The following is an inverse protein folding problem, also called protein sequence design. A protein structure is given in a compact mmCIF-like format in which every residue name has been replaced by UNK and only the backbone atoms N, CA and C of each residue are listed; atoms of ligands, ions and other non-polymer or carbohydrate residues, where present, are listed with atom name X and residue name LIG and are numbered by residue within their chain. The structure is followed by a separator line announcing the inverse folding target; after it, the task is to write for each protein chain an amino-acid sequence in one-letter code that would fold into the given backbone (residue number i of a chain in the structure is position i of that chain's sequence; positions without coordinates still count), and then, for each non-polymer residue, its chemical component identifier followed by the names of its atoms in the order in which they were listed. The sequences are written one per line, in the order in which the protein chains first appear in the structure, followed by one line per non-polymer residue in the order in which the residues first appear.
data_IF_742541322574
#
_entry.id   IF_742541322574
#
_cell.length_a   1.000
_cell.length_b   1.000
_cell.length_c   1.000
_cell.angle_alpha   90.00
_cell.angle_beta   90.00
_cell.angle_gamma   90.00
#
_symmetry.space_group_name_H-M   'P 1'
#
loop_
_entity.id
_entity.type
_entity.pdbx_description
1 polymer ?
#
# COMPACT_ATOMS: atom_id res chain seq x y z
N UNK A 1 -2.13 -8.00 25.99
CA UNK A 1 -1.36 -6.46 25.64
C UNK A 1 -2.05 -5.70 24.94
N UNK A 2 -2.67 -4.24 25.54
CA UNK A 2 -3.21 -3.71 24.39
C UNK A 2 -2.86 -2.69 23.73
N UNK A 3 -3.27 -2.57 22.62
CA UNK A 3 -2.71 -1.37 21.51
C UNK A 3 -4.01 -0.60 21.20
N UNK A 4 -3.58 0.44 20.62
CA UNK A 4 -4.26 1.82 20.02
C UNK A 4 -3.65 2.42 18.96
N UNK A 5 -4.23 1.90 17.47
CA UNK A 5 -4.02 2.90 16.45
C UNK A 5 -4.70 3.89 16.42
N UNK A 6 -3.95 5.21 16.04
CA UNK A 6 -4.56 6.45 16.00
C UNK A 6 -4.29 6.96 14.36
N UNK A 7 -5.42 7.33 13.49
CA UNK A 7 -5.45 8.03 12.23
C UNK A 7 -6.18 8.80 11.83
N UNK A 8 -5.99 9.55 11.20
CA UNK A 8 -6.96 10.84 10.71
C UNK A 8 -7.79 10.25 9.38
N UNK A 9 -7.74 9.25 8.79
CA UNK A 9 -8.35 8.90 7.93
C UNK A 9 -10.11 8.16 8.26
N UNK A 10 -9.73 7.73 9.57
CA UNK A 10 -10.88 6.81 10.15
C UNK A 10 -10.94 5.46 9.46
N UNK A 11 -10.01 5.10 8.75
CA UNK A 11 -9.78 3.06 8.25
C UNK A 11 -9.19 2.96 8.44
N UNK A 12 -9.01 1.62 8.24
CA UNK A 12 -7.85 0.53 7.74
C UNK A 12 -7.67 0.93 6.46
N UNK A 13 -6.55 0.89 5.55
CA UNK A 13 -5.71 0.79 4.54
C UNK A 13 -6.66 2.26 3.64
N UNK A 14 -7.22 2.96 4.17
CA UNK A 14 -7.48 4.46 3.21
C UNK A 14 -6.75 4.74 2.80
N UNK A 15 -5.59 5.37 3.26
CA UNK A 15 -4.26 5.85 2.33
C UNK A 15 -3.80 5.23 1.25
N UNK A 16 -3.64 3.89 1.72
CA UNK A 16 -3.46 3.10 0.88
C UNK A 16 -3.98 3.03 -0.32
N UNK A 17 -5.78 2.30 -0.39
CA UNK A 17 -6.62 2.10 -1.25
C UNK A 17 -6.64 3.94 -2.15
N UNK A 18 -5.93 4.87 -1.76
CA UNK A 18 -6.20 6.01 -2.55
C UNK A 18 -4.87 5.87 -3.32
N UNK A 19 -4.00 5.66 -2.88
CA UNK A 19 -2.49 5.49 -3.54
C UNK A 19 -2.62 4.27 -4.26
N UNK A 20 -3.18 3.16 -4.13
CA UNK A 20 -3.69 2.03 -5.35
C UNK A 20 -4.11 2.53 -6.61
N UNK A 21 -5.35 3.14 -5.98
CA UNK A 21 -6.16 3.75 -7.26
C UNK A 21 -6.11 4.89 -8.07
N UNK A 22 -5.26 5.78 -7.19
CA UNK A 22 -4.78 6.85 -8.27
C UNK A 22 -3.49 6.97 -8.64
N UNK A 23 -2.55 6.24 -8.33
CA UNK A 23 -1.05 5.58 -9.56
C UNK A 23 -1.57 4.41 -10.30
N UNK A 24 -3.21 3.99 -10.48
CA UNK A 24 -3.49 3.17 -11.24
C UNK A 24 -2.46 1.52 -10.93
N UNK A 25 -2.36 1.36 -10.20
CA UNK A 25 -1.76 -0.10 -9.64
C UNK A 25 -2.41 -1.81 -9.63
N UNK A 26 -2.51 -1.99 -10.17
CA UNK A 26 -3.37 -3.24 -10.36
C UNK A 26 -3.06 -4.30 -9.53
N UNK A 27 -1.75 -5.10 -9.53
CA UNK A 27 -1.22 -5.62 -8.82
C UNK A 27 0.13 -5.31 -7.70
N UNK A 28 0.23 -6.00 -6.77
CA UNK A 28 1.41 -5.68 -6.11
C UNK A 28 2.40 -5.97 -6.23
N UNK A 29 3.85 -5.56 -6.18
CA UNK A 29 5.21 -5.98 -6.69
C UNK A 29 5.67 -6.87 -5.44
N UNK A 30 4.78 -7.43 -4.06
CA UNK A 30 5.50 -7.86 -2.74
C UNK A 30 5.00 -9.23 -2.81
N UNK A 31 5.43 -10.14 -2.74
CA UNK A 31 5.00 -11.54 -3.15
C UNK A 31 3.98 -12.22 -1.96
N UNK A 32 3.44 -13.60 -1.89
CA UNK A 32 2.17 -13.63 -1.30
C UNK A 32 2.59 -13.98 0.39
N UNK A 33 4.15 -14.18 0.52
CA UNK A 33 4.55 -14.20 2.07
C UNK A 33 4.59 -12.73 2.56
N UNK A 34 4.47 -11.71 1.75
CA UNK A 34 4.72 -10.10 2.76
C UNK A 34 2.93 -9.47 2.88
N UNK A 35 2.25 -10.60 3.77
CA UNK A 35 1.12 -10.30 4.03
C UNK A 35 0.88 -9.68 5.63
N UNK A 36 0.46 -9.47 6.36
CA UNK A 36 -0.20 -9.02 7.80
C UNK A 36 -0.68 -9.94 8.61
N UNK A 37 -0.36 -10.38 7.90
CA UNK A 37 -0.96 -12.43 9.04
C UNK A 37 -0.14 -12.42 10.01
N UNK A 38 0.15 -12.60 11.16
CA UNK A 38 1.05 -12.49 11.72
C UNK A 38 1.31 -14.44 12.29
N UNK A 39 0.23 -14.63 11.98
CA UNK A 39 -0.01 -16.03 12.77
C UNK A 39 0.27 -17.28 11.28
N UNK A 40 -0.06 -16.85 10.10
CA UNK A 40 0.15 -17.89 9.09
C UNK A 40 0.30 -17.52 7.96
N UNK A 41 1.67 -17.53 7.63
CA UNK A 41 2.61 -17.08 6.42
C UNK A 41 2.44 -17.50 5.12
N UNK A 42 1.17 -18.77 4.78
CA UNK A 42 0.37 -19.13 3.72
C UNK A 42 -0.94 -18.50 3.70
N UNK A 43 -1.44 -17.74 4.48
CA UNK A 43 -2.38 -17.33 4.71
C UNK A 43 -3.49 -16.18 3.97
N UNK A 44 -2.73 -15.82 3.04
CA UNK A 44 -3.08 -14.80 1.43
C UNK A 44 -3.23 -15.88 0.50
N UNK A 45 -2.33 -17.05 0.49
CA UNK A 45 -2.53 -17.88 -0.57
C UNK A 45 -3.85 -18.52 -0.38
N UNK A 46 -3.98 -19.26 1.03
CA UNK A 46 -5.05 -20.40 1.29
C UNK A 46 -6.28 -19.53 0.96
N UNK A 47 -6.50 -18.14 1.69
CA UNK A 47 -7.61 -17.07 1.49
C UNK A 47 -8.00 -16.82 -0.48
N UNK A 48 -6.91 -17.01 -1.13
CA UNK A 48 -6.87 -16.69 -2.45
C UNK A 48 -7.65 -18.05 -3.20
N UNK A 49 -7.46 -19.42 -2.19
CA UNK A 49 -7.93 -20.29 -3.12
C UNK A 49 -8.96 -20.54 -2.42
N UNK A 50 -9.40 -20.17 -1.50
CA UNK A 50 -10.86 -20.18 -0.30
C UNK A 50 -12.08 -19.70 -0.70
N UNK A 51 -11.34 -18.42 -1.45
CA UNK A 51 -12.24 -17.29 -2.25
C UNK A 51 -12.69 -17.79 -3.93
N UNK A 52 -12.22 -18.76 -3.94
CA UNK A 52 -12.01 -19.17 -5.67
C UNK A 52 -11.31 -17.94 -6.80
N UNK A 53 -10.35 -17.00 -6.05
CA UNK A 53 -9.40 -15.94 -6.51
C UNK A 53 -8.27 -16.07 -7.25
N UNK A 54 -8.07 -17.39 -6.70
CA UNK A 54 -6.37 -18.08 -7.42
C UNK A 54 -6.25 -17.17 -8.80
N UNK A 55 -6.51 -17.41 -9.47
CA UNK A 55 -6.52 -16.43 -10.95
C UNK A 55 -5.49 -15.11 -10.59
N UNK A 56 -5.85 -13.99 -9.53
CA UNK A 56 -5.85 -13.22 -9.58
C UNK A 56 -4.46 -13.14 -8.63
N UNK A 57 -3.60 -14.47 -9.00
CA UNK A 57 -2.22 -14.47 -8.40
C UNK A 57 -1.22 -14.50 -9.43
N UNK A 58 -0.87 -13.18 -9.37
CA UNK A 58 0.47 -13.70 -10.90
C UNK A 58 1.78 -14.04 -10.36
N UNK A 59 2.60 -14.49 -11.56
CA UNK A 59 3.73 -14.93 -11.22
C UNK A 59 4.86 -13.47 -11.73
N UNK A 60 5.94 -13.16 -10.74
CA UNK A 60 6.20 -11.78 -11.27
C UNK A 60 7.39 -12.57 -12.35
N UNK A 61 7.15 -12.36 -13.69
CA UNK A 61 8.07 -12.86 -14.60
C UNK A 61 8.95 -14.04 -14.93
N UNK A 62 8.75 -14.72 -13.86
CA UNK A 62 9.52 -15.96 -13.51
C UNK A 62 8.65 -16.97 -14.40
N UNK A 63 7.53 -16.85 -15.29
CA UNK A 63 6.87 -17.59 -16.05
C UNK A 63 8.14 -18.77 -16.51
N UNK A 64 7.86 -20.21 -16.95
CA UNK A 64 8.48 -20.89 -17.95
C UNK A 64 7.61 -20.77 -19.18
N UNK A 65 8.46 -20.48 -19.90
CA UNK A 65 7.82 -20.44 -21.50
C UNK A 65 6.52 -21.08 -21.37
N UNK A 66 5.03 -20.36 -21.22
CA UNK A 66 4.07 -21.13 -21.78
C UNK A 66 4.13 -21.75 -22.86
N UNK A 67 4.21 -23.73 -23.12
CA UNK A 67 4.37 -24.33 -24.43
C UNK A 67 3.59 -23.61 -25.04
N UNK A 68 3.94 -22.80 -26.07
CA UNK A 68 3.47 -23.17 -27.73
C UNK A 68 4.69 -23.89 -28.20
N UNK A 69 3.66 -24.97 -28.87
CA UNK A 69 4.78 -25.59 -29.49
C UNK A 69 5.58 -25.04 -30.60
N UNK A 70 6.99 -25.70 -30.90
CA UNK A 70 8.13 -25.54 -31.73
C UNK A 70 9.21 -24.84 -30.90
N UNK A 71 9.95 -25.47 -30.36
CA UNK A 71 10.68 -25.99 -30.91
C UNK A 71 11.65 -26.89 -29.78
N UNK A 72 12.29 -28.28 -29.87
CA UNK A 72 13.37 -29.03 -29.34
C UNK A 72 14.72 -28.69 -29.02
N UNK A 73 14.82 -27.10 -28.19
CA UNK A 73 15.95 -27.18 -27.57
C UNK A 73 16.20 -27.50 -26.12
N UNK A 74 16.25 -28.61 -25.78
CA UNK A 74 16.52 -28.29 -24.31
C UNK A 74 17.75 -27.92 -23.81
N UNK A 75 17.01 -26.52 -23.48
CA UNK A 75 18.19 -25.52 -22.28
C UNK A 75 16.69 -26.03 -21.64
N UNK A 76 17.99 -26.59 -20.85
CA UNK A 76 17.64 -26.92 -19.33
C UNK A 76 16.79 -25.30 -18.67
N UNK A 77 15.99 -25.10 -18.35
CA UNK A 77 15.75 -23.71 -17.78
C UNK A 77 16.48 -23.43 -16.51
N UNK A 78 17.31 -23.05 -16.55
CA UNK A 78 17.91 -22.56 -15.51
C UNK A 78 17.53 -21.84 -13.79
N UNK A 79 16.51 -21.22 -14.33
CA UNK A 79 15.52 -20.96 -13.50
C UNK A 79 14.62 -22.33 -13.00
N UNK A 80 14.43 -23.17 -13.58
CA UNK A 80 13.41 -24.55 -13.33
C UNK A 80 14.67 -25.16 -12.23
N UNK A 81 16.15 -25.39 -11.97
CA UNK A 81 16.61 -25.89 -11.12
C UNK A 81 17.16 -24.78 -9.58
N UNK A 82 17.13 -22.49 -10.25
CA UNK A 82 16.99 -22.57 -9.36
C UNK A 82 15.66 -22.27 -8.05
N UNK A 83 14.72 -22.42 -8.23
CA UNK A 83 13.51 -22.06 -7.46
C UNK A 83 12.47 -23.20 -7.09
N UNK A 84 12.20 -23.87 -6.03
CA UNK A 84 11.60 -25.55 -6.49
C UNK A 84 10.03 -24.85 -6.54
N UNK A 85 9.48 -25.86 -6.71
CA UNK A 85 7.96 -25.40 -6.95
C UNK A 85 6.81 -24.65 -5.98
N UNK A 86 7.44 -24.93 -4.78
CA UNK A 86 7.10 -24.10 -3.34
C UNK A 86 7.28 -22.28 -3.91
N UNK A 87 9.05 -22.04 -3.86
CA UNK A 87 9.33 -20.73 -3.81
C UNK A 87 8.32 -19.98 -5.16
N UNK A 88 8.12 -20.83 -6.06
CA UNK A 88 7.78 -19.65 -7.31
C UNK A 88 6.31 -19.85 -6.91
N UNK A 89 5.61 -20.16 -5.94
CA UNK A 89 4.08 -19.72 -5.61
C UNK A 89 3.91 -19.28 -4.58
N UNK A 90 5.40 -18.60 -4.22
CA UNK A 90 6.14 -17.73 -2.76
C UNK A 90 5.66 -16.20 -3.58
N UNK A 91 6.12 -16.81 -4.88
CA UNK A 91 6.92 -15.32 -5.92
C UNK A 91 5.65 -15.01 -6.67
N UNK A 92 4.45 -15.35 -6.46
CA UNK A 92 3.18 -14.72 -6.93
C UNK A 92 3.01 -13.40 -6.15
N UNK A 93 2.24 -12.62 -6.52
CA UNK A 93 2.18 -11.20 -6.42
C UNK A 93 0.47 -11.35 -6.56
N UNK A 94 -0.10 -10.86 -5.70
CA UNK A 94 -2.18 -10.40 -5.39
C UNK A 94 -1.74 -9.51 -6.32
N UNK A 95 -3.50 -9.88 -6.87
CA UNK A 95 -4.17 -8.17 -7.50
C UNK A 95 -4.64 -7.55 -6.35
N UNK A 96 -4.48 -5.81 -6.46
CA UNK A 96 -4.80 -5.01 -5.31
C UNK A 96 -5.93 -5.45 -4.64
N UNK A 97 -7.29 -6.00 -5.34
CA UNK A 97 -8.68 -5.95 -4.61
C UNK A 97 -8.64 -7.33 -4.22
N UNK A 98 -7.78 -8.23 -4.46
CA UNK A 98 -7.24 -9.76 -3.53
C UNK A 98 -6.54 -9.27 -2.24
N UNK A 99 -5.86 -8.73 -2.32
CA UNK A 99 -5.02 -8.07 -1.36
C UNK A 99 -5.91 -7.01 -0.05
N UNK A 100 -6.68 -6.59 -0.81
CA UNK A 100 -7.34 -5.31 0.50
C UNK A 100 -8.76 -6.50 0.38
N UNK A 101 -9.14 -7.55 0.18
CA UNK A 101 -10.31 -8.18 0.75
C UNK A 101 -9.50 -9.09 1.74
N UNK A 102 -8.03 -9.63 1.91
CA UNK A 102 -7.19 -9.84 2.56
C UNK A 102 -7.35 -9.42 3.93
N UNK A 103 -7.09 -8.63 4.08
CA UNK A 103 -6.47 -7.70 4.92
C UNK A 103 -8.23 -7.07 5.52
N UNK A 104 -9.37 -6.79 4.69
CA UNK A 104 -10.51 -6.59 5.39
C UNK A 104 -10.72 -8.01 6.59
N UNK A 105 -10.77 -9.52 5.67
CA UNK A 105 -10.66 -10.39 6.26
C UNK A 105 -9.82 -10.53 7.96
N UNK A 106 -8.99 -10.03 7.87
CA UNK A 106 -7.72 -9.89 8.88
C UNK A 106 -8.43 -8.65 9.77
N UNK A 107 -8.81 -7.66 9.69
CA UNK A 107 -9.52 -6.84 9.96
C UNK A 107 -10.13 -7.48 11.17
N UNK A 108 -11.47 -7.89 10.29
CA UNK A 108 -12.53 -8.28 10.68
C UNK A 108 -12.21 -9.80 12.04
N UNK A 109 -11.46 -10.25 11.49
CA UNK A 109 -10.95 -11.47 12.32
C UNK A 109 -10.28 -11.25 13.89
N UNK A 110 -9.56 -10.13 13.43
CA UNK A 110 -8.65 -9.67 14.75
C UNK A 110 -9.20 -8.52 15.73
N UNK A 111 -10.50 -8.60 15.37
CA UNK A 111 -11.18 -7.14 15.97
C UNK A 111 -10.61 -5.76 15.89
N UNK A 112 -9.82 -5.54 14.66
CA UNK A 112 -9.00 -4.31 14.40
C UNK A 112 -9.51 -3.13 14.84
N UNK A 113 -11.07 -2.96 14.28
CA UNK A 113 -11.63 -2.03 14.15
C UNK A 113 -12.16 -0.90 15.92
N UNK A 114 -12.18 -2.02 16.69
CA UNK A 114 -12.29 -1.76 18.45
C UNK A 114 -11.04 -1.37 18.82
N UNK A 115 -9.89 -1.23 17.90
CA UNK A 115 -8.96 -0.45 18.27
C UNK A 115 -8.29 0.58 17.58
N UNK A 116 -9.16 0.90 16.60
CA UNK A 116 -9.27 2.50 15.74
C UNK A 116 -9.49 3.36 16.47
N UNK A 117 -9.00 3.98 16.66
CA UNK A 117 -9.54 5.62 16.94
C UNK A 117 -9.08 6.78 15.96
N UNK A 118 -9.97 7.37 15.63
CA UNK A 118 -9.97 8.29 14.39
C UNK A 118 -9.78 9.76 15.19
N UNK A 119 -8.30 10.09 14.79
CA UNK A 119 -7.90 11.64 15.39
C UNK A 119 -6.35 11.95 15.00
N UNK A 120 -6.17 13.04 14.83
CA UNK A 120 -4.56 13.30 14.32
C UNK A 120 -3.67 13.40 15.79
N UNK A 121 -2.83 12.94 15.93
CA UNK A 121 -1.68 13.21 16.72
C UNK A 121 -0.57 14.23 16.28
N UNK A 122 -1.36 15.06 17.54
CA UNK A 122 -0.52 16.62 17.42
C UNK A 122 0.85 16.88 17.95
N UNK A 123 0.92 16.14 19.04
CA UNK A 123 2.47 15.63 19.58
C UNK A 123 2.55 14.82 20.51
N UNK A 124 3.31 14.31 20.89
CA UNK A 124 4.13 13.21 21.41
C UNK A 124 5.32 13.44 22.36
N UNK A 125 4.92 13.45 23.74
CA UNK A 125 5.78 14.20 25.12
C UNK A 125 6.11 12.52 25.78
N UNK A 126 7.64 12.33 25.98
CA UNK A 126 7.96 11.64 27.23
C UNK A 126 7.80 11.63 28.34
N UNK A 127 7.61 10.95 29.22
CA UNK A 127 7.34 11.06 30.35
C UNK A 127 8.57 10.11 30.80
N UNK A 128 9.10 10.61 32.29
CA UNK A 128 10.01 10.07 33.17
C UNK A 128 9.50 10.12 33.99
N UNK A 129 9.70 8.85 35.09
CA UNK A 129 9.00 8.61 36.31
C UNK A 129 10.25 9.51 37.25
N UNK A 130 10.03 10.16 38.52
CA UNK A 130 10.63 10.56 39.40
C UNK A 130 11.21 9.53 40.34
N UNK A 131 12.30 9.86 40.70
CA UNK A 131 12.90 8.91 41.39
C UNK A 131 12.37 9.48 42.81
N UNK A 132 11.72 7.53 43.05
CA UNK A 132 11.62 7.55 44.82
C UNK A 132 12.33 7.72 45.51
N UNK A 133 13.86 7.86 45.32
CA UNK A 133 15.01 7.93 46.19
C UNK A 133 16.31 8.80 45.17
N UNK A 134 16.62 9.96 46.34
CA UNK A 134 17.25 11.06 46.14
C UNK A 134 18.57 10.57 45.69
N UNK A 135 18.96 9.07 45.64
CA UNK A 135 20.70 8.52 45.00
C UNK A 135 20.25 8.09 43.86
N UNK A 136 19.37 7.48 42.88
CA UNK A 136 19.91 7.11 41.39
C UNK A 136 19.94 8.42 40.50
N UNK A 137 21.12 7.95 39.67
CA UNK A 137 21.38 8.71 38.75
C UNK A 137 20.03 9.36 37.34
N UNK A 138 19.83 10.38 37.00
CA UNK A 138 18.06 10.14 36.04
C UNK A 138 18.36 9.77 35.11
N UNK A 139 17.19 8.67 34.77
CA UNK A 139 17.34 8.08 33.82
C UNK A 139 17.12 8.44 32.25
N UNK A 140 17.93 8.20 31.64
CA UNK A 140 17.76 8.91 30.14
C UNK A 140 16.27 8.30 28.96
N UNK A 141 15.77 6.61 29.60
CA UNK A 141 15.10 6.40 29.29
C UNK A 141 13.36 6.62 29.78
N UNK A 142 12.55 7.16 28.71
CA UNK A 142 11.32 7.66 29.27
C UNK A 142 10.64 6.06 29.81
N UNK A 143 9.75 6.00 30.59
CA UNK A 143 8.73 5.49 31.45
C UNK A 143 8.01 4.86 30.49
N UNK A 144 7.16 6.21 29.46
CA UNK A 144 6.07 5.80 29.00
C UNK A 144 5.64 7.62 27.93
N UNK A 145 5.08 7.91 27.39
CA UNK A 145 4.71 8.65 26.09
C UNK A 145 3.19 9.14 26.79
N UNK A 146 3.06 10.28 26.56
CA UNK A 146 1.60 11.15 25.87
C UNK A 146 1.40 11.22 24.45
N UNK A 147 0.98 11.02 24.12
CA UNK A 147 0.30 11.02 22.71
C UNK A 147 -1.14 12.35 22.97
N UNK A 148 -1.03 13.19 22.47
CA UNK A 148 -1.52 14.65 21.95
C UNK A 148 -2.73 14.34 20.96
N UNK A 149 -3.83 14.39 21.27
CA UNK A 149 -4.57 14.37 19.59
C UNK A 149 -5.39 15.46 19.43
N UNK A 150 -5.65 15.91 18.11
CA UNK A 150 -6.18 17.20 17.90
C UNK A 150 -7.90 17.34 18.77
N UNK A 151 -8.31 16.38 19.06
CA UNK A 151 -9.77 16.46 19.52
C UNK A 151 -9.64 17.13 20.96
N UNK A 152 -8.29 17.07 21.77
CA UNK A 152 -8.15 17.53 23.41
C UNK A 152 -7.59 16.49 23.68
N UNK A 153 -8.04 15.01 23.94
CA UNK A 153 -7.87 13.61 24.44
C UNK A 153 -6.14 13.63 24.47
N UNK A 154 -6.07 13.26 24.98
CA UNK A 154 -4.25 12.77 25.33
C UNK A 154 -4.12 11.04 25.74
N UNK A 155 -3.77 10.13 24.98
CA UNK A 155 -3.41 8.87 25.27
C UNK A 155 -1.97 8.85 25.45
N UNK A 156 -2.06 7.70 26.73
CA UNK A 156 -0.92 7.11 27.74
C UNK A 156 -0.42 5.58 27.07
N UNK A 157 1.19 5.93 26.55
CA UNK A 157 1.33 4.39 26.16
C UNK A 157 2.88 3.76 26.71
N UNK A 158 3.53 3.06 26.87
CA UNK A 158 4.65 2.28 27.21
C UNK A 158 5.62 2.62 26.53
N UNK A 159 4.84 2.44 24.85
CA UNK A 159 5.67 2.39 23.67
C UNK A 159 4.48 3.12 22.25
N UNK A 160 5.26 3.92 21.32
CA UNK A 160 4.31 4.42 20.31
C UNK A 160 5.57 4.12 19.41
N UNK A 161 5.01 3.76 18.32
CA UNK A 161 5.42 3.50 17.42
C UNK A 161 4.62 4.28 15.94
N UNK A 162 5.51 4.93 15.06
CA UNK A 162 4.91 6.16 14.08
C UNK A 162 5.59 5.70 12.88
N UNK A 163 3.78 5.15 12.49
CA UNK A 163 4.08 4.89 11.22
C UNK A 163 3.14 5.64 10.05
N UNK A 164 2.85 6.66 9.86
CA UNK A 164 2.30 8.17 9.67
C UNK A 164 2.64 8.28 7.96
N UNK A 165 3.78 7.39 7.27
CA UNK A 165 4.15 7.70 6.12
C UNK A 165 4.43 8.88 5.69
N UNK A 166 5.06 9.10 4.41
CA UNK A 166 5.03 10.52 4.01
C UNK A 166 3.93 11.47 3.84
N UNK A 167 4.63 12.46 4.75
CA UNK A 167 3.12 13.50 5.31
C UNK A 167 3.25 14.71 4.44
N UNK A 168 4.78 15.15 3.90
CA UNK A 168 4.76 16.25 2.52
C UNK A 168 5.40 16.13 1.81
N UNK A 169 5.09 16.02 0.56
CA UNK A 169 5.84 15.77 -0.76
C UNK A 169 6.98 16.77 -0.84
N UNK A 170 8.43 16.14 -0.52
CA UNK A 170 9.70 16.74 -1.12
C UNK A 170 9.59 17.09 -2.62
N UNK A 171 9.19 18.35 -2.96
CA UNK A 171 9.30 18.81 -4.04
C UNK A 171 10.60 19.44 -4.44
N UNK A 172 11.45 19.02 -5.31
CA UNK A 172 13.10 19.87 -5.77
C UNK A 172 12.18 21.37 -6.30
N UNK A 173 13.33 21.92 -5.60
CA UNK A 173 13.24 23.46 -5.53
C UNK A 173 13.30 23.87 -7.70
N UNK A 174 13.75 23.02 -8.87
CA UNK A 174 13.65 23.34 -9.75
C UNK A 174 12.91 22.82 -10.55
N UNK A 175 11.28 22.28 -9.75
CA UNK A 175 9.80 21.46 -10.38
C UNK A 175 9.07 23.26 -9.71
N UNK A 176 8.68 23.67 -11.35
CA UNK A 176 7.66 25.12 -11.12
C UNK A 176 6.39 24.68 -10.22
N UNK A 177 5.99 26.53 -9.35
CA UNK A 177 4.68 25.94 -8.94
C UNK A 177 4.17 25.96 -9.68
N UNK A 178 3.44 26.09 -11.22
CA UNK A 178 2.56 26.32 -12.17
C UNK A 178 2.72 24.73 -11.75
N UNK A 179 3.29 23.89 -12.15
CA UNK A 179 3.40 22.46 -12.82
C UNK A 179 2.99 21.09 -11.42
N UNK A 180 2.85 21.85 -10.12
CA UNK A 180 2.58 21.51 -8.84
C UNK A 180 0.75 21.56 -8.73
N UNK A 181 0.52 22.51 -9.37
CA UNK A 181 -1.23 23.04 -8.85
C UNK A 181 -1.84 23.11 -10.10
N UNK A 182 -1.19 22.98 -11.23
CA UNK A 182 -1.80 22.43 -12.68
C UNK A 182 -2.02 20.98 -12.74
N UNK A 183 -3.36 20.41 -12.24
CA UNK A 183 -4.07 19.52 -12.85
C UNK A 183 -4.54 19.36 -14.60
N UNK A 184 -3.21 19.28 -15.61
CA UNK A 184 -3.65 18.92 -17.03
C UNK A 184 -2.85 17.83 -16.99
N UNK A 185 -4.10 16.91 -17.05
CA UNK A 185 -3.89 15.26 -17.34
C UNK A 185 -2.52 14.58 -18.08
N UNK A 186 -1.65 13.77 -17.73
CA UNK A 186 -0.49 12.56 -17.77
C UNK A 186 0.30 13.91 -16.60
N UNK A 187 0.05 14.64 -16.34
CA UNK A 187 1.70 15.06 -14.83
C UNK A 187 1.92 14.13 -13.86
N UNK A 188 3.04 14.20 -13.69
CA UNK A 188 3.23 13.22 -12.55
C UNK A 188 3.24 13.60 -11.66
N UNK A 189 1.84 13.48 -10.48
CA UNK A 189 1.32 13.68 -8.87
C UNK A 189 1.87 12.84 -8.12
N UNK A 190 2.54 13.64 -6.72
CA UNK A 190 3.43 13.23 -5.76
C UNK A 190 2.44 12.36 -5.22
N UNK A 191 2.49 11.14 -4.84
CA UNK A 191 1.50 10.28 -3.81
C UNK A 191 0.36 11.04 -2.54
N UNK A 192 1.11 11.98 -2.28
CA UNK A 192 0.85 12.78 -1.00
C UNK A 192 0.02 13.70 -1.73
N UNK A 193 -0.16 13.98 -2.98
CA UNK A 193 -1.07 15.34 -3.48
C UNK A 193 -2.73 14.52 -4.49
N UNK A 194 -2.45 13.14 -4.24
CA UNK A 194 -3.87 12.60 -4.38
C UNK A 194 -4.74 12.61 -3.27
N UNK A 195 -5.51 13.69 -3.02
CA UNK A 195 -6.17 14.00 -2.04
C UNK A 195 -7.46 13.24 -2.38
N UNK A 196 -7.54 12.41 -1.49
CA UNK A 196 -8.69 11.61 -0.59
C UNK A 196 -9.88 12.30 -1.14
N UNK A 197 -10.99 11.58 -2.31
CA UNK A 197 -12.09 12.14 -2.54
C UNK A 197 -12.18 13.73 -3.64
N UNK A 198 -11.35 13.82 -5.03
CA UNK A 198 -11.52 14.92 -5.51
C UNK A 198 -12.47 14.23 -6.41
N UNK A 199 -13.71 14.84 -6.54
CA UNK A 199 -14.37 14.16 -7.55
C UNK A 199 -14.34 14.88 -9.07
N UNK A 200 -13.68 16.04 -9.35
CA UNK A 200 -12.92 16.36 -10.86
C UNK A 200 -11.96 15.67 -10.92
N UNK A 201 -11.11 15.11 -10.43
CA UNK A 201 -9.92 14.08 -10.83
C UNK A 201 -10.83 13.35 -11.56
N UNK A 202 -11.68 12.56 -10.99
CA UNK A 202 -12.69 11.23 -11.51
C UNK A 202 -13.34 11.47 -13.36
N UNK A 203 -13.47 12.99 -13.36
CA UNK A 203 -14.75 13.38 -14.21
C UNK A 203 -13.67 13.32 -15.16
N UNK A 204 -12.06 14.03 -15.27
CA UNK A 204 -11.29 14.02 -16.51
C UNK A 204 -10.42 12.66 -16.82
N UNK A 205 -10.27 11.73 -15.70
CA UNK A 205 -9.75 10.57 -16.76
C UNK A 205 -11.12 9.77 -17.85
N UNK A 206 -12.22 10.19 -17.31
CA UNK A 206 -13.29 9.33 -17.74
C UNK A 206 -13.62 10.07 -19.18
N UNK A 207 -13.76 11.23 -19.08
CA UNK A 207 -13.49 11.63 -20.63
C UNK A 207 -12.43 11.57 -21.75
N UNK A 208 -11.41 11.44 -20.73
CA UNK A 208 -9.92 10.92 -22.12
C UNK A 208 -10.07 9.57 -22.19
N UNK A 209 -10.80 8.80 -21.70
CA UNK A 209 -10.71 7.23 -21.67
C UNK A 209 -11.90 7.04 -22.89
N UNK A 210 -13.11 7.90 -22.91
CA UNK A 210 -14.06 8.15 -24.30
C UNK A 210 -13.44 8.77 -25.13
N UNK A 211 -12.65 9.27 -25.30
CA UNK A 211 -11.98 10.12 -26.83
C UNK A 211 -11.30 9.16 -27.21
N UNK A 212 -9.86 8.23 -26.61
CA UNK A 212 -9.47 7.22 -27.53
C UNK A 212 -10.24 5.70 -27.96
N UNK A 213 -11.30 5.80 -27.91
CA UNK A 213 -12.40 4.98 -28.57
C UNK A 213 -12.92 5.66 -29.68
N UNK A 214 -12.69 6.96 -30.12
CA UNK A 214 -13.30 6.96 -31.03
C UNK A 214 -12.26 7.38 -32.68
N UNK A 215 -11.05 6.81 -32.66
CA UNK A 215 -10.57 7.45 -33.92
C UNK A 215 -9.85 5.68 -34.59
N UNK A 216 -10.69 5.82 -36.08
CA UNK A 216 -10.23 5.25 -37.04
C UNK A 216 -9.03 5.02 -37.60
N UNK A 217 -7.94 4.59 -37.70
CA UNK A 217 -6.56 4.10 -38.37
C UNK A 217 -6.77 4.27 -39.87
N UNK A 218 -6.87 5.39 -40.53
CA UNK A 218 -6.22 5.22 -42.00
C UNK A 218 -5.98 6.15 -42.73
N UNK A 219 -4.68 6.91 -42.90
CA UNK A 219 -4.61 7.88 -44.07
C UNK A 219 -4.21 7.00 -45.06
N UNK A 220 -5.04 7.54 -46.34
CA UNK A 220 -5.17 7.15 -47.82
C UNK A 220 -3.37 7.92 -48.42
N UNK A 221 -3.07 7.33 -49.00
CA UNK A 221 -1.55 8.19 -49.39
C UNK A 221 -2.65 8.45 -50.91
N UNK A 222 -1.87 9.94 -51.63
CA UNK A 222 -2.33 10.42 -53.00
C UNK A 222 -0.99 9.82 -53.32
N UNK A 223 -1.80 9.06 -54.90
CA UNK A 223 -0.66 9.00 -56.24
C UNK A 223 0.17 10.20 -56.27
N UNK A 224 0.79 10.22 -57.49
CA UNK A 224 1.59 10.98 -58.27
C UNK A 224 3.02 9.81 -58.59
#
# INVERSE_FOLDING_TARGET
MSFVAVDESGGWMRKWDDLMHNLDVHHLRSPLNAHPDPFDVTSLNAFAHEQGRSAELQCLGISPRSSGREDKKKVRDHAAYIFTNNDRIMLKVPSVPLFKSFCQSLITRYDLDSHLVQARVIRVEPCFDAPESTETRPTTKPSSFKVHLSTGQVLRGKRVVLATGQTRPRIPSWVPEQQTTQRKGNTIIHSDWMRVNDPAFRRSIKNKVGLASRQPLIPTQPQH
#
